data_IF_883223506188
#
_entry.id   IF_883223506188
#
_cell.length_a   1.000
_cell.length_b   1.000
_cell.length_c   1.000
_cell.angle_alpha   90.00
_cell.angle_beta   90.00
_cell.angle_gamma   90.00
#
_symmetry.space_group_name_H-M   'P 1'
#
loop_
_entity.id
_entity.type
_entity.pdbx_description
1 polymer ?
#
# COMPACT_ATOMS: atom_id res chain seq x y z
N UNK A 1 17.44 3.49 23.45
CA UNK A 1 16.14 2.99 23.70
C UNK A 1 15.44 3.50 24.44
N UNK A 2 13.91 3.86 24.07
CA UNK A 2 13.13 4.89 24.81
C UNK A 2 12.84 4.54 26.64
N UNK A 3 13.32 3.43 26.94
CA UNK A 3 13.21 3.18 28.43
C UNK A 3 14.07 4.34 28.81
N UNK A 4 15.62 4.63 28.33
CA UNK A 4 16.31 5.78 28.84
C UNK A 4 16.21 7.07 28.77
N UNK A 5 14.94 7.21 28.32
CA UNK A 5 15.25 8.90 28.12
C UNK A 5 14.00 9.61 29.19
N UNK A 6 14.75 10.53 29.42
CA UNK A 6 14.05 11.57 30.50
C UNK A 6 13.68 13.21 30.33
N UNK A 7 12.97 13.78 31.46
CA UNK A 7 12.35 15.12 31.01
C UNK A 7 13.94 15.72 30.50
N UNK A 8 13.96 16.60 29.51
CA UNK A 8 15.27 17.10 29.06
C UNK A 8 15.58 16.48 28.30
N UNK A 9 15.90 15.13 27.94
CA UNK A 9 16.02 14.63 26.52
C UNK A 9 15.89 15.50 25.22
N UNK A 10 16.36 14.91 24.06
CA UNK A 10 16.10 15.13 22.56
C UNK A 10 15.66 13.96 22.35
N UNK A 11 14.34 13.65 21.67
CA UNK A 11 13.79 12.86 20.94
C UNK A 11 14.08 13.34 19.20
N UNK A 12 13.98 12.67 18.52
CA UNK A 12 13.96 12.50 17.01
C UNK A 12 12.69 11.83 16.26
N UNK A 13 12.27 12.64 14.93
CA UNK A 13 11.35 12.24 14.37
C UNK A 13 11.32 12.50 13.32
N UNK A 14 10.57 11.87 12.72
CA UNK A 14 9.73 11.93 10.74
C UNK A 14 8.27 12.00 11.24
N UNK A 15 7.66 13.03 10.39
CA UNK A 15 6.17 13.17 10.40
C UNK A 15 6.49 13.23 8.66
N UNK A 16 5.11 12.43 8.27
CA UNK A 16 4.62 11.72 6.98
C UNK A 16 3.45 12.01 7.08
N UNK A 17 2.52 13.17 7.73
CA UNK A 17 1.11 13.23 7.95
C UNK A 17 0.83 14.17 6.49
N UNK A 18 1.79 14.78 6.16
CA UNK A 18 1.50 15.25 4.41
C UNK A 18 2.66 15.58 3.78
N UNK A 19 3.78 16.12 3.89
CA UNK A 19 5.21 15.95 3.24
C UNK A 19 6.37 15.63 4.34
N UNK A 20 7.19 14.56 4.14
CA UNK A 20 8.19 13.72 4.71
C UNK A 20 9.09 14.65 5.06
N UNK A 21 9.07 14.86 6.56
CA UNK A 21 9.78 16.31 7.16
C UNK A 21 10.32 15.23 8.97
N UNK A 22 11.92 15.49 8.53
CA UNK A 22 12.34 15.25 10.25
C UNK A 22 12.04 16.81 11.43
N UNK A 23 12.13 16.19 12.45
CA UNK A 23 11.95 17.23 13.15
C UNK A 23 13.10 16.51 14.41
N UNK A 24 13.44 17.39 15.71
CA UNK A 24 14.07 17.30 16.99
C UNK A 24 12.55 17.54 18.29
N UNK A 25 12.29 17.09 19.37
CA UNK A 25 11.73 17.64 19.96
C UNK A 25 11.97 17.16 21.67
N UNK A 26 11.64 18.44 22.08
CA UNK A 26 12.37 18.88 23.82
C UNK A 26 11.17 17.74 24.76
N UNK A 27 12.07 16.98 25.34
CA UNK A 27 10.96 15.93 26.23
C UNK A 27 10.69 16.26 27.22
N UNK A 28 9.04 16.71 27.52
CA UNK A 28 8.70 17.20 28.98
C UNK A 28 8.93 16.28 29.76
N UNK A 29 7.93 15.27 29.74
CA UNK A 29 7.76 14.07 30.56
C UNK A 29 7.65 12.72 29.86
N UNK A 30 8.20 12.00 30.63
CA UNK A 30 8.06 10.32 30.17
C UNK A 30 7.17 9.58 31.15
N UNK A 31 6.47 8.80 31.21
CA UNK A 31 5.19 8.16 32.03
C UNK A 31 5.45 6.86 31.91
N UNK A 32 5.53 5.57 32.40
CA UNK A 32 5.64 4.31 32.57
C UNK A 32 3.88 4.18 32.49
N UNK A 33 3.72 3.41 31.61
CA UNK A 33 2.70 2.72 31.21
C UNK A 33 2.58 1.18 30.78
N UNK A 34 1.39 0.56 31.15
CA UNK A 34 1.12 -0.90 30.87
C UNK A 34 0.67 -0.84 29.67
N UNK A 35 1.23 -1.80 28.91
CA UNK A 35 0.07 -2.71 27.50
C UNK A 35 -0.97 -2.44 27.54
N UNK A 36 -2.25 -2.03 27.07
CA UNK A 36 -3.38 -2.06 26.78
C UNK A 36 -4.19 -3.28 26.40
N UNK A 37 -3.23 -4.24 26.59
CA UNK A 37 -3.49 -6.09 26.19
C UNK A 37 -4.47 -7.05 27.02
N UNK A 38 -5.32 -7.12 26.86
CA UNK A 38 -5.90 -8.58 26.78
C UNK A 38 -4.93 -9.64 27.52
N UNK A 39 -5.08 -10.17 28.76
CA UNK A 39 -3.96 -10.94 29.45
C UNK A 39 -4.05 -12.19 28.03
N UNK A 40 -3.27 -12.48 27.24
CA UNK A 40 -2.89 -13.49 26.60
C UNK A 40 -2.50 -14.62 27.45
N UNK A 41 -3.70 -16.07 27.36
CA UNK A 41 -3.80 -17.05 28.34
C UNK A 41 -2.34 -17.75 28.75
N UNK A 42 -1.07 -17.43 28.03
CA UNK A 42 0.01 -18.09 28.62
C UNK A 42 0.95 -17.21 29.30
N UNK A 43 0.33 -16.53 30.07
CA UNK A 43 1.40 -15.88 31.27
C UNK A 43 2.17 -15.29 30.88
N UNK A 44 2.13 -14.19 29.93
CA UNK A 44 3.54 -13.39 29.32
C UNK A 44 3.50 -12.25 30.27
N UNK A 45 4.35 -11.79 30.63
CA UNK A 45 4.76 -10.43 31.69
C UNK A 45 4.08 -9.25 30.67
N UNK A 46 3.45 -8.35 31.21
CA UNK A 46 3.21 -7.09 30.63
C UNK A 46 3.66 -6.15 29.84
N UNK A 47 3.68 -6.04 28.64
CA UNK A 47 5.44 -5.27 27.96
C UNK A 47 5.13 -3.56 28.45
N UNK A 48 6.17 -3.23 29.42
CA UNK A 48 6.13 -1.85 29.82
C UNK A 48 6.34 -1.12 28.12
N UNK A 49 5.18 -0.14 28.52
CA UNK A 49 4.97 1.21 27.55
C UNK A 49 5.44 2.55 28.18
N UNK A 50 5.70 3.52 27.38
CA UNK A 50 5.85 5.00 27.36
C UNK A 50 5.04 5.74 27.46
N UNK A 51 4.33 6.64 27.63
CA UNK A 51 3.99 7.91 27.47
C UNK A 51 4.47 9.06 27.21
N UNK A 52 5.43 9.58 26.25
CA UNK A 52 6.19 10.74 25.98
C UNK A 52 5.32 11.70 25.46
N UNK A 53 5.64 12.88 26.51
CA UNK A 53 5.24 14.37 26.12
C UNK A 53 6.56 15.15 25.82
N UNK A 54 5.86 15.51 24.77
CA UNK A 54 7.37 16.67 24.12
C UNK A 54 7.01 17.86 23.62
N UNK A 55 7.73 18.95 23.42
CA UNK A 55 7.91 19.65 22.54
C UNK A 55 8.41 19.99 21.31
N UNK A 56 6.95 19.75 20.01
CA UNK A 56 7.69 20.16 18.61
C UNK A 56 7.64 21.70 18.06
N UNK A 57 8.73 22.25 17.82
CA UNK A 57 8.32 23.97 17.22
C UNK A 57 7.93 24.90 18.51
N UNK A 58 7.48 24.36 19.84
CA UNK A 58 6.78 25.23 20.61
C UNK A 58 5.02 24.31 20.66
N UNK A 59 4.59 23.03 20.13
CA UNK A 59 3.38 22.80 19.76
C UNK A 59 3.95 21.20 21.17
N UNK A 60 3.10 21.41 21.78
CA UNK A 60 2.88 20.16 22.88
C UNK A 60 2.36 18.90 22.10
N UNK A 61 3.11 18.07 22.29
CA UNK A 61 2.59 16.36 21.37
C UNK A 61 2.46 15.41 22.57
N UNK A 62 1.53 14.45 22.78
CA UNK A 62 2.10 13.17 23.53
C UNK A 62 2.11 12.13 22.44
N UNK A 63 2.90 10.95 22.66
CA UNK A 63 2.92 9.74 22.19
C UNK A 63 2.53 9.05 23.01
N UNK A 64 1.68 8.21 22.57
CA UNK A 64 1.38 6.82 23.67
C UNK A 64 1.67 5.84 23.76
N UNK A 65 1.45 5.09 24.60
CA UNK A 65 2.07 3.70 24.14
C UNK A 65 3.35 3.02 23.63
N UNK A 66 4.37 3.99 23.47
CA UNK A 66 5.57 3.89 22.85
C UNK A 66 6.47 2.51 24.01
N UNK A 67 6.77 1.84 23.11
CA UNK A 67 7.06 0.71 23.25
C UNK A 67 8.83 0.83 24.35
N UNK A 68 8.97 0.61 25.69
CA UNK A 68 9.92 1.00 26.29
C UNK A 68 11.33 0.29 25.65
N UNK A 69 11.15 -0.85 25.43
CA UNK A 69 12.79 -1.51 25.15
C UNK A 69 13.38 -1.44 23.26
N UNK A 70 12.67 -0.54 22.90
CA UNK A 70 12.62 -0.16 21.23
C UNK A 70 13.37 0.95 21.17
N UNK A 71 14.20 1.45 20.26
CA UNK A 71 14.81 2.42 19.77
C UNK A 71 13.90 3.27 18.78
N UNK A 72 12.93 2.75 18.22
CA UNK A 72 11.97 3.26 17.02
C UNK A 72 10.59 3.01 17.65
N UNK A 73 9.49 3.84 17.77
CA UNK A 73 8.29 3.85 17.16
C UNK A 73 7.42 4.50 16.23
N UNK A 74 6.98 3.23 15.21
CA UNK A 74 5.72 3.97 13.97
C UNK A 74 4.71 3.38 14.08
N UNK A 75 4.43 4.96 14.05
CA UNK A 75 2.46 5.14 14.69
C UNK A 75 1.60 5.10 13.10
N UNK A 76 2.53 4.51 12.23
CA UNK A 76 1.55 4.25 11.14
C UNK A 76 1.76 4.58 10.10
N UNK A 77 1.15 4.38 8.90
CA UNK A 77 1.67 5.08 7.49
C UNK A 77 0.65 6.58 7.64
N UNK A 78 1.06 7.86 7.03
CA UNK A 78 0.97 9.16 7.06
C UNK A 78 0.64 9.60 8.52
N UNK A 79 1.52 8.62 9.41
CA UNK A 79 1.49 9.10 10.63
C UNK A 79 3.32 10.05 11.13
N UNK A 80 3.43 9.67 12.89
CA UNK A 80 4.83 9.62 12.93
C UNK A 80 5.41 8.74 13.46
N UNK A 81 6.72 8.65 12.97
CA UNK A 81 7.69 7.87 13.69
C UNK A 81 8.70 8.76 14.55
N UNK A 82 9.08 8.11 15.79
CA UNK A 82 9.81 8.41 16.66
C UNK A 82 10.88 7.71 16.95
N UNK A 83 12.12 8.39 17.44
CA UNK A 83 13.74 7.27 17.54
C UNK A 83 13.80 8.35 19.00
N UNK A 84 14.51 7.02 19.70
CA UNK A 84 15.61 7.28 20.75
C UNK A 84 17.11 8.59 20.67
N UNK A 85 17.57 8.09 19.39
CA UNK A 85 18.92 9.24 18.69
C UNK A 85 18.57 9.14 17.17
N UNK A 86 19.52 10.21 16.81
CA UNK A 86 19.69 10.16 15.50
C UNK A 86 19.71 8.97 14.63
N UNK A 87 20.71 8.36 14.84
CA UNK A 87 21.64 6.99 14.14
C UNK A 87 20.04 5.95 13.97
N UNK A 88 19.59 5.69 14.98
CA UNK A 88 18.65 4.66 15.16
C UNK A 88 17.29 5.39 14.11
N UNK A 89 16.96 6.34 13.59
CA UNK A 89 15.96 7.33 12.97
C UNK A 89 16.73 7.37 11.60
N UNK A 90 17.72 7.74 11.42
CA UNK A 90 18.63 7.97 10.15
C UNK A 90 18.34 6.13 9.29
N UNK A 91 19.13 5.04 10.30
CA UNK A 91 18.92 3.98 10.02
C UNK A 91 17.77 3.43 9.59
N UNK A 92 16.39 3.88 10.00
CA UNK A 92 15.26 3.49 9.86
C UNK A 92 14.65 4.30 8.48
N UNK A 93 14.80 5.16 8.35
CA UNK A 93 14.50 5.96 6.92
C UNK A 93 15.71 5.37 6.05
N UNK A 94 16.44 5.01 5.98
CA UNK A 94 17.74 4.27 5.42
C UNK A 94 16.60 2.63 5.05
N UNK A 95 16.52 2.16 5.64
CA UNK A 95 15.24 0.72 5.26
C UNK A 95 13.94 1.04 4.70
N UNK A 96 13.73 2.10 5.04
CA UNK A 96 12.05 2.54 4.46
C UNK A 96 12.67 3.20 2.91
N UNK A 97 14.15 3.72 2.83
CA UNK A 97 14.15 4.44 1.28
C UNK A 97 14.32 2.85 0.39
N UNK A 98 14.92 1.65 0.98
CA UNK A 98 15.47 0.86 0.51
C UNK A 98 14.15 -0.41 -0.01
N UNK A 99 13.11 -0.25 1.46
CA UNK A 99 12.24 -1.30 0.81
C UNK A 99 11.03 -0.60 -0.18
N UNK A 100 10.92 0.84 -0.37
CA UNK A 100 10.58 1.58 -1.23
C UNK A 100 10.90 1.36 -2.89
N UNK A 101 12.39 1.18 -2.79
CA UNK A 101 13.08 1.16 -4.26
C UNK A 101 12.83 -0.19 -4.28
N UNK A 102 13.05 -1.10 -3.89
CA UNK A 102 12.72 -2.81 -4.06
C UNK A 102 11.31 -2.73 -4.68
N UNK A 103 9.92 -2.49 -4.05
CA UNK A 103 8.74 -1.95 -4.24
C UNK A 103 8.79 -1.46 -5.92
N UNK A 104 9.22 -0.23 -6.10
CA UNK A 104 9.90 0.46 -7.95
C UNK A 104 10.55 -0.90 -8.51
N UNK A 105 11.32 -1.11 -8.04
CA UNK A 105 12.62 -2.36 -8.92
C UNK A 105 11.50 -4.02 -9.56
N UNK A 106 10.86 -4.36 -8.79
CA UNK A 106 10.14 -5.22 -8.49
C UNK A 106 8.73 -5.46 -9.48
N UNK A 107 8.04 -3.59 -9.65
CA UNK A 107 6.84 -3.48 -10.37
C UNK A 107 6.57 -3.95 -11.37
N UNK A 108 7.93 -4.05 -12.81
CA UNK A 108 7.95 -4.16 -14.10
C UNK A 108 7.42 -5.79 -14.06
N UNK A 109 8.28 -6.79 -12.61
CA UNK A 109 7.99 -8.27 -13.00
C UNK A 109 6.17 -8.01 -12.19
N UNK A 110 5.90 -7.54 -11.58
CA UNK A 110 4.46 -7.59 -11.22
C UNK A 110 3.17 -7.43 -12.32
N UNK A 111 4.06 -6.41 -13.01
CA UNK A 111 3.26 -5.67 -14.61
C UNK A 111 3.00 -7.32 -15.78
N UNK A 112 4.61 -7.91 -15.73
CA UNK A 112 4.37 -8.68 -16.46
C UNK A 112 3.73 -10.11 -16.33
N UNK A 113 3.14 -10.35 -15.22
CA UNK A 113 2.71 -11.29 -14.47
C UNK A 113 1.19 -11.13 -14.52
N UNK A 114 0.58 -9.92 -14.71
CA UNK A 114 -0.70 -9.79 -15.03
C UNK A 114 -1.74 -10.55 -16.22
N UNK A 115 -1.09 -10.56 -17.19
CA UNK A 115 -1.45 -10.83 -18.77
C UNK A 115 -1.81 -12.67 -18.38
N UNK A 116 -0.98 -13.74 -17.42
CA UNK A 116 -0.44 -14.11 -17.42
C UNK A 116 -1.62 -15.27 -16.45
N UNK A 117 -1.86 -14.37 -15.60
CA UNK A 117 -3.31 -14.42 -14.26
C UNK A 117 -4.35 -14.22 -15.19
N UNK A 118 -4.54 -13.00 -16.03
CA UNK A 118 -5.97 -13.00 -16.84
C UNK A 118 -5.55 -14.26 -18.05
N UNK A 119 -5.22 -14.64 -17.94
CA UNK A 119 -5.08 -15.94 -19.05
C UNK A 119 -5.36 -17.35 -18.33
N UNK A 120 -4.83 -17.42 -17.06
CA UNK A 120 -5.10 -18.79 -16.37
C UNK A 120 -6.75 -18.03 -15.99
N UNK A 121 -7.10 -16.91 -15.57
CA UNK A 121 -8.59 -16.77 -15.27
C UNK A 121 -9.81 -17.25 -16.23
N UNK A 122 -9.15 -16.61 -17.26
CA UNK A 122 -9.89 -17.15 -18.35
C UNK A 122 -10.26 -18.77 -18.46
N UNK A 123 -9.01 -19.54 -18.65
CA UNK A 123 -9.37 -20.75 -18.23
C UNK A 123 -10.47 -21.57 -17.57
N UNK A 124 -10.28 -20.59 -16.26
CA UNK A 124 -10.93 -20.98 -14.84
C UNK A 124 -12.50 -20.83 -15.15
N UNK A 125 -12.94 -19.64 -15.99
CA UNK A 125 -14.09 -19.37 -16.35
C UNK A 125 -14.90 -20.61 -15.87
N UNK A 126 -15.67 -20.53 -15.41
CA UNK A 126 -17.27 -21.73 -15.59
C UNK A 126 -17.63 -21.22 -17.00
N UNK A 127 -17.95 -22.32 -18.14
CA UNK A 127 -17.90 -21.84 -19.88
C UNK A 127 -17.14 -21.54 -20.74
N UNK A 128 -15.49 -21.45 -20.32
CA UNK A 128 -14.74 -21.47 -21.11
C UNK A 128 -13.97 -22.38 -22.50
N UNK A 129 -14.98 -23.56 -22.01
CA UNK A 129 -15.44 -24.87 -22.90
C UNK A 129 -16.24 -24.24 -24.14
N UNK A 130 -16.98 -23.21 -24.12
CA UNK A 130 -17.82 -22.56 -24.98
C UNK A 130 -17.05 -21.35 -26.11
N UNK A 131 -15.86 -21.14 -25.37
CA UNK A 131 -14.95 -19.89 -25.93
C UNK A 131 -15.13 -20.07 -27.90
N UNK A 132 -14.41 -21.59 -28.25
CA UNK A 132 -14.58 -22.08 -29.52
C UNK A 132 -16.17 -21.46 -30.20
N UNK A 133 -16.82 -22.35 -29.23
CA UNK A 133 -18.34 -22.02 -30.12
C UNK A 133 -18.53 -20.61 -30.55
N UNK A 134 -18.13 -19.31 -29.34
CA UNK A 134 -18.42 -18.33 -29.35
C UNK A 134 -17.70 -17.57 -30.28
N UNK A 135 -16.53 -18.03 -30.46
CA UNK A 135 -15.39 -17.36 -31.90
C UNK A 135 -15.76 -17.93 -33.24
N UNK A 136 -16.53 -19.13 -33.11
CA UNK A 136 -16.87 -19.46 -34.49
C UNK A 136 -18.57 -18.85 -34.52
N UNK A 137 -19.27 -18.52 -33.81
CA UNK A 137 -20.30 -17.68 -34.13
C UNK A 137 -19.90 -16.17 -34.15
N UNK A 138 -19.02 -15.58 -33.85
CA UNK A 138 -18.39 -14.54 -33.78
C UNK A 138 -17.97 -14.27 -35.94
N UNK A 139 -17.46 -15.23 -36.09
CA UNK A 139 -16.67 -15.38 -37.40
C UNK A 139 -17.99 -15.59 -38.71
N UNK A 140 -19.10 -16.46 -37.93
CA UNK A 140 -20.17 -16.42 -38.96
C UNK A 140 -21.46 -15.02 -38.64
N UNK A 141 -21.14 -14.68 -37.77
CA UNK A 141 -22.13 -13.78 -38.07
C UNK A 141 -21.27 -12.30 -38.63
N UNK A 142 -19.92 -12.29 -38.64
CA UNK A 142 -19.30 -11.30 -39.11
C UNK A 142 -19.30 -11.66 -40.73
N UNK A 143 -19.55 -13.17 -41.22
CA UNK A 143 -19.69 -13.43 -42.61
C UNK A 143 -21.13 -13.32 -43.00
N UNK A 144 -21.31 -13.02 -42.55
CA UNK A 144 -23.27 -13.05 -42.90
C UNK A 144 -23.17 -11.34 -42.71
N UNK A 145 -22.97 -10.65 -42.30
CA UNK A 145 -22.92 -9.23 -42.17
C UNK A 145 -21.89 -8.88 -43.85
N UNK A 146 -20.92 -9.14 -44.13
CA UNK A 146 -20.33 -9.23 -45.09
C UNK A 146 -21.39 -9.35 -46.76
N UNK A 147 -22.15 -10.71 -46.34
CA UNK A 147 -23.05 -11.45 -47.46
C UNK A 147 -23.69 -10.13 -47.67
N UNK A 148 -24.61 -9.83 -46.33
CA UNK A 148 -25.68 -8.67 -46.13
C UNK A 148 -25.61 -7.46 -47.23
N UNK A 149 -24.20 -6.74 -46.94
CA UNK A 149 -23.67 -5.88 -47.38
C UNK A 149 -23.57 -5.66 -48.96
N UNK A 150 -22.86 -6.68 -49.26
CA UNK A 150 -22.65 -7.26 -50.68
C UNK A 150 -23.75 -7.13 -51.41
N UNK A 151 -25.29 -7.73 -51.01
CA UNK A 151 -26.47 -8.17 -51.56
C UNK A 151 -26.95 -7.07 -51.46
N UNK A 152 -27.00 -6.00 -50.21
CA UNK A 152 -27.76 -4.20 -50.28
C UNK A 152 -26.83 -3.99 -51.71
N UNK A 153 -26.06 -4.05 -52.06
CA UNK A 153 -25.14 -3.11 -52.54
C UNK A 153 -25.71 -3.37 -54.75
N UNK A 154 -25.72 -4.87 -54.48
CA UNK A 154 -26.36 -5.40 -55.82
C UNK A 154 -27.32 -5.33 -55.83
N UNK A 155 -28.45 -5.55 -55.24
CA UNK A 155 -30.19 -4.30 -55.01
C UNK A 155 -29.49 -3.10 -55.32
N UNK A 156 -29.01 -2.12 -55.12
CA UNK A 156 -29.13 -0.56 -55.44
C UNK A 156 -28.89 -0.84 -56.54
N UNK A 157 -27.24 -1.48 -56.88
CA UNK A 157 -27.34 -1.00 -58.61
C UNK A 157 -28.18 -1.54 -59.45
N UNK A 158 -28.89 -2.40 -59.28
CA UNK A 158 -30.14 -2.89 -59.96
C UNK A 158 -31.29 -2.04 -59.77
N UNK A 159 -31.42 -1.53 -59.00
CA UNK A 159 -32.65 -0.27 -59.03
C UNK A 159 -32.12 0.98 -59.62
N UNK A 160 -31.03 1.27 -59.47
CA UNK A 160 -30.31 2.45 -60.55
C UNK A 160 -30.65 1.98 -62.39
N UNK A 161 -30.56 0.89 -62.87
CA UNK A 161 -30.80 0.75 -64.09
C UNK A 161 -32.06 0.03 -64.91
N UNK A 162 -33.25 0.26 -63.56
CA UNK A 162 -34.20 -0.08 -63.88
C UNK A 162 -34.84 1.60 -64.22
N UNK A 163 -34.63 2.68 -63.96
CA UNK A 163 -34.93 4.04 -64.17
C UNK A 163 -34.42 4.95 -64.99
#
# INVERSE_FOLDING_TARGET
>A
MFSTLSKGNVLYGLDRTDKIKWFTASIESVTPTVANHTPNMFGQLPELRLDIVCNINGDKRTFQQVPSNNAIADFGDKSFVIADNKDSLYNYIKSLKDKSKAIVDSASYHESLIPQYDGVLNELMPGSANSDEVKALKEEVGSLKSQLEEAITLLKEKAKQTN
#
